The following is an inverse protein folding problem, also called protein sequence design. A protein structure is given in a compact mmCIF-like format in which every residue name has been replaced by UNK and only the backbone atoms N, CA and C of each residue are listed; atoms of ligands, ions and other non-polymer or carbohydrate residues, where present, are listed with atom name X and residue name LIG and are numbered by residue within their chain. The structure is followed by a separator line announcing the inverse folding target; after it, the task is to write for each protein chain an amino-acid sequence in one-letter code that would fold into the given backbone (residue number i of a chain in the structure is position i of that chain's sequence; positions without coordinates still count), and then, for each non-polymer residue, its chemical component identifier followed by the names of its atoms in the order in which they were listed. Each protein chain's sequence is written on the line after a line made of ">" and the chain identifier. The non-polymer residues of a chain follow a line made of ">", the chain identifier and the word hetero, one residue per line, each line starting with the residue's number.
data_IF_944245618239
#
_entry.id   IF_944245618239
#
_cell.length_a   1.000
_cell.length_b   1.000
_cell.length_c   1.000
_cell.angle_alpha   90.00
_cell.angle_beta   90.00
_cell.angle_gamma   90.00
#
_symmetry.space_group_name_H-M   'P 1'
#
loop_
_entity.id
_entity.type
_entity.pdbx_description
1 polymer ?
#
# COMPACT_ATOMS: atom_id res chain seq x y z
N UNK A 1 -16.66 -37.93 34.81
CA UNK A 1 -15.78 -37.86 35.11
C UNK A 1 -14.70 -39.33 35.25
N UNK A 2 -13.37 -39.58 34.17
CA UNK A 2 -12.38 -40.20 34.52
C UNK A 2 -11.18 -39.71 34.15
N UNK A 3 -10.37 -39.43 35.23
CA UNK A 3 -8.78 -38.82 34.86
C UNK A 3 -7.86 -39.94 35.27
N UNK A 4 -7.08 -40.05 34.31
CA UNK A 4 -5.75 -40.79 33.98
C UNK A 4 -4.70 -39.18 33.86
N UNK A 5 -3.62 -39.16 34.71
CA UNK A 5 -2.64 -38.51 34.44
C UNK A 5 -1.40 -39.63 34.41
N UNK A 6 -0.46 -39.20 33.75
CA UNK A 6 0.97 -39.18 34.25
C UNK A 6 1.87 -38.86 32.96
N UNK A 7 3.07 -37.92 33.14
CA UNK A 7 4.42 -37.93 32.14
C UNK A 7 5.51 -38.53 32.36
N UNK A 8 6.59 -39.07 31.95
CA UNK A 8 7.22 -37.76 31.25
C UNK A 8 8.25 -37.75 29.91
N UNK A 9 8.68 -36.99 29.28
CA UNK A 9 9.23 -36.24 28.93
C UNK A 9 10.79 -37.49 28.46
N UNK A 10 10.81 -37.74 26.22
CA UNK A 10 12.21 -37.42 25.79
C UNK A 10 12.91 -36.18 25.06
N UNK A 11 13.64 -35.72 26.10
CA UNK A 11 14.19 -34.76 24.80
C UNK A 11 15.47 -35.30 23.87
N UNK A 12 15.53 -34.55 22.86
CA UNK A 12 16.66 -34.82 21.73
C UNK A 12 16.84 -33.51 21.02
N UNK A 13 17.86 -32.95 21.15
CA UNK A 13 18.49 -31.56 20.99
C UNK A 13 19.03 -32.23 19.29
N UNK A 14 18.88 -31.36 17.87
CA UNK A 14 19.01 -31.81 16.98
C UNK A 14 19.06 -30.44 16.39
N UNK A 15 20.15 -29.73 16.77
CA UNK A 15 20.39 -27.99 16.09
C UNK A 15 21.17 -28.36 14.66
N UNK A 16 20.14 -27.99 13.70
CA UNK A 16 21.04 -28.10 12.47
C UNK A 16 21.40 -26.60 11.64
N UNK A 17 22.12 -26.69 12.09
CA UNK A 17 22.56 -25.02 11.88
C UNK A 17 24.20 -24.76 10.45
N UNK A 18 23.79 -23.36 9.55
CA UNK A 18 24.26 -22.82 8.86
C UNK A 18 25.32 -23.87 7.67
N UNK A 19 24.84 -23.37 6.41
CA UNK A 19 26.32 -22.76 5.85
C UNK A 19 25.63 -21.57 5.25
N UNK A 20 26.25 -20.71 4.90
CA UNK A 20 25.97 -19.32 4.51
C UNK A 20 26.48 -18.81 3.15
N UNK A 21 25.80 -18.91 2.03
CA UNK A 21 26.29 -18.64 0.45
C UNK A 21 25.87 -17.30 0.30
N UNK A 22 26.11 -16.23 0.75
CA UNK A 22 26.15 -14.86 0.63
C UNK A 22 27.13 -14.36 -0.88
N UNK A 23 26.57 -14.54 -1.79
CA UNK A 23 27.62 -13.93 -2.99
C UNK A 23 27.51 -12.24 -2.90
N UNK A 24 29.20 -12.43 -2.93
CA UNK A 24 29.75 -10.81 -2.60
C UNK A 24 30.15 -10.49 -2.96
N UNK A 25 30.12 -8.74 -3.62
CA UNK A 25 30.67 -8.01 -4.16
C UNK A 25 30.69 -6.78 -3.88
N UNK A 26 31.80 -6.38 -2.90
CA UNK A 26 31.62 -5.10 -1.93
C UNK A 26 33.09 -4.72 -1.86
N UNK A 27 33.28 -4.05 -2.68
CA UNK A 27 34.94 -3.10 -2.40
C UNK A 27 34.93 -1.97 -1.58
N UNK A 28 35.65 -1.52 -0.96
CA UNK A 28 35.28 -0.20 -0.33
C UNK A 28 36.52 -0.12 0.36
N UNK A 29 37.41 1.11 0.37
CA UNK A 29 38.40 1.90 0.26
C UNK A 29 38.21 3.18 0.73
N UNK A 30 38.05 3.32 2.26
CA UNK A 30 38.54 5.19 2.61
C UNK A 30 39.46 5.55 2.98
N UNK A 31 40.02 6.44 2.89
CA UNK A 31 41.16 7.45 2.95
C UNK A 31 40.71 8.75 2.79
N UNK A 32 41.44 9.94 3.74
CA UNK A 32 40.47 10.74 4.15
C UNK A 32 41.01 12.01 3.71
N UNK A 33 40.35 13.30 3.83
CA UNK A 33 40.94 15.00 3.74
C UNK A 33 41.77 14.94 3.21
N UNK A 34 41.19 16.46 2.36
CA UNK A 34 42.40 17.83 2.32
C UNK A 34 41.62 18.65 1.31
N UNK A 35 41.29 19.82 2.14
CA UNK A 35 40.82 20.88 1.55
C UNK A 35 42.59 21.73 1.26
N UNK A 36 42.63 22.23 0.06
CA UNK A 36 42.79 24.01 0.41
C UNK A 36 41.73 24.37 -1.00
N UNK A 37 41.78 25.87 -0.97
CA UNK A 37 41.13 27.22 -1.76
C UNK A 37 42.57 27.22 -2.94
N UNK A 38 41.88 27.82 -3.71
CA UNK A 38 41.74 29.09 -4.93
C UNK A 38 41.58 29.11 -6.48
N UNK A 39 41.42 29.84 -6.83
CA UNK A 39 41.62 31.18 -7.61
C UNK A 39 42.06 31.03 -9.06
N UNK A 40 41.58 30.49 -10.07
CA UNK A 40 42.14 31.83 -11.28
C UNK A 40 40.94 31.78 -12.65
N UNK A 41 40.27 32.50 -12.99
CA UNK A 41 40.21 32.41 -14.57
C UNK A 41 41.14 33.07 -15.16
N UNK A 42 40.82 32.60 -16.77
CA UNK A 42 40.98 33.56 -17.77
C UNK A 42 39.66 32.94 -18.81
N UNK A 43 39.13 33.91 -19.23
CA UNK A 43 38.32 33.90 -20.18
C UNK A 43 38.85 34.71 -22.05
N UNK A 44 38.98 34.56 -22.93
CA UNK A 44 37.57 34.28 -24.04
C UNK A 44 38.16 33.28 -25.09
N UNK A 45 36.81 33.27 -26.01
CA UNK A 45 36.78 33.46 -27.52
C UNK A 45 34.87 33.30 -27.94
N UNK A 46 34.06 33.99 -28.04
CA UNK A 46 33.92 34.91 -29.60
C UNK A 46 33.22 34.30 -30.09
N UNK A 47 31.50 33.55 -29.60
CA UNK A 47 30.89 34.82 -30.89
C UNK A 47 30.31 33.37 -31.93
N UNK A 48 28.91 33.76 -32.16
CA UNK A 48 28.52 33.67 -33.66
C UNK A 48 27.00 33.45 -33.07
N UNK A 49 25.92 34.80 -32.52
CA UNK A 49 24.96 35.30 -32.58
C UNK A 49 24.10 34.33 -33.87
N UNK A 50 22.93 33.64 -32.85
CA UNK A 50 21.27 34.68 -33.91
C UNK A 50 20.11 33.98 -33.34
N UNK A 51 19.19 34.68 -32.88
CA UNK A 51 18.15 34.97 -32.42
C UNK A 51 17.41 35.18 -33.93
N UNK A 52 16.06 35.07 -34.12
CA UNK A 52 15.12 35.11 -33.25
C UNK A 52 13.81 33.92 -33.45
N UNK A 53 12.57 33.56 -33.12
CA UNK A 53 11.41 35.24 -32.51
C UNK A 53 11.11 34.34 -31.44
N UNK A 54 10.66 34.57 -30.69
CA UNK A 54 8.99 35.12 -30.17
C UNK A 54 7.50 34.37 -30.97
N UNK A 55 7.23 33.91 -31.51
CA UNK A 55 5.49 33.84 -31.95
C UNK A 55 4.55 33.70 -30.74
N UNK A 56 3.81 34.66 -30.80
CA UNK A 56 2.96 34.82 -29.49
C UNK A 56 1.83 34.10 -30.24
N UNK A 57 1.39 32.86 -29.40
CA UNK A 57 0.45 31.64 -29.79
C UNK A 57 -0.81 31.57 -28.80
N UNK A 58 -1.77 33.00 -29.34
CA UNK A 58 -2.69 33.14 -28.14
C UNK A 58 -3.74 31.66 -29.22
N UNK A 59 -4.19 30.51 -28.01
CA UNK A 59 -5.26 30.11 -28.04
C UNK A 59 -5.44 28.50 -27.18
N UNK A 60 -6.31 28.59 -26.29
CA UNK A 60 -6.88 27.88 -25.71
C UNK A 60 -7.93 28.05 -25.16
N UNK A 61 -9.72 28.10 -26.28
CA UNK A 61 -10.67 27.73 -25.57
C UNK A 61 -10.96 26.53 -25.35
N UNK A 62 -11.54 26.43 -24.45
CA UNK A 62 -12.68 24.90 -23.71
C UNK A 62 -12.91 25.12 -22.17
N UNK A 63 -13.64 24.98 -21.77
CA UNK A 63 -14.44 24.11 -20.75
C UNK A 63 -15.01 23.17 -21.06
N UNK A 64 -14.29 22.00 -21.68
CA UNK A 64 -14.88 20.92 -21.44
C UNK A 64 -16.20 20.28 -20.53
N UNK A 65 -17.47 20.38 -20.55
CA UNK A 65 -18.31 20.25 -19.71
C UNK A 65 -18.37 18.84 -19.39
N UNK A 66 -18.38 18.74 -17.37
CA UNK A 66 -18.06 16.98 -17.49
C UNK A 66 -19.34 16.26 -17.16
N UNK A 67 -19.15 15.40 -17.98
CA UNK A 67 -20.22 13.96 -18.03
C UNK A 67 -20.27 14.05 -16.87
N UNK A 68 -21.21 14.29 -15.81
CA UNK A 68 -21.61 12.97 -14.31
C UNK A 68 -21.39 12.05 -14.74
N UNK A 69 -20.56 11.00 -15.21
CA UNK A 69 -20.76 9.75 -14.72
C UNK A 69 -21.26 9.13 -13.48
N UNK A 70 -22.70 8.39 -13.81
CA UNK A 70 -23.02 7.81 -12.18
C UNK A 70 -22.13 7.12 -11.61
N UNK A 71 -22.60 7.76 -10.32
CA UNK A 71 -21.05 6.25 -9.32
C UNK A 71 -21.90 5.54 -9.81
N UNK A 72 -21.18 3.92 -9.51
CA UNK A 72 -21.67 2.57 -9.52
C UNK A 72 -22.14 2.57 -8.42
N UNK A 73 -23.63 2.91 -8.51
CA UNK A 73 -24.70 2.05 -6.94
C UNK A 73 -24.45 0.57 -7.14
N UNK A 74 -24.54 0.41 -5.77
CA UNK A 74 -24.13 -0.87 -5.24
C UNK A 74 -24.69 -1.79 -5.93
N UNK A 75 -24.52 -2.80 -6.47
CA UNK A 75 -25.16 -3.72 -6.87
C UNK A 75 -25.47 -5.13 -5.75
N UNK A 76 -26.16 -4.60 -5.61
CA UNK A 76 -26.91 -5.69 -4.00
C UNK A 76 -27.23 -7.09 -5.20
N UNK A 77 -26.20 -8.13 -4.99
CA UNK A 77 -26.45 -9.35 -5.44
C UNK A 77 -27.73 -9.76 -4.14
N UNK A 78 -28.65 -10.05 -4.45
CA UNK A 78 -29.28 -10.85 -2.99
C UNK A 78 -28.70 -11.76 -3.13
N UNK A 79 -28.51 -12.22 -1.56
CA UNK A 79 -27.67 -13.45 -0.89
C UNK A 79 -26.63 -13.62 -0.37
N UNK A 80 -25.98 -12.67 -0.82
CA UNK A 80 -24.78 -12.21 -0.26
C UNK A 80 -24.80 -11.94 1.24
N UNK A 81 -23.83 -13.28 2.05
CA UNK A 81 -23.80 -13.11 3.58
C UNK A 81 -22.95 -12.25 4.26
N UNK A 82 -23.74 -10.95 4.79
CA UNK A 82 -22.85 -9.69 5.38
C UNK A 82 -22.49 -10.55 6.55
N UNK A 83 -20.56 -10.66 7.01
CA UNK A 83 -19.93 -10.76 7.93
C UNK A 83 -19.24 -9.59 8.73
N UNK A 84 -19.23 -9.41 9.84
CA UNK A 84 -18.28 -9.11 10.59
C UNK A 84 -16.89 -9.36 11.50
N UNK A 85 -16.40 -8.24 11.28
CA UNK A 85 -15.08 -8.07 11.66
C UNK A 85 -14.99 -7.33 12.61
N UNK A 86 -13.70 -7.29 13.52
CA UNK A 86 -13.14 -6.32 14.00
C UNK A 86 -11.21 -6.33 13.84
N UNK A 87 -10.31 -5.41 13.66
CA UNK A 87 -8.73 -5.27 13.74
C UNK A 87 -8.53 -4.24 13.93
N UNK A 88 -7.28 -3.94 13.38
CA UNK A 88 -6.70 -2.67 13.32
C UNK A 88 -6.09 -1.92 11.80
N UNK A 89 -6.64 -0.70 11.88
CA UNK A 89 -6.47 0.01 10.75
C UNK A 89 -4.97 0.42 9.91
N UNK A 90 -4.77 -0.19 8.95
CA UNK A 90 -2.99 -0.04 8.82
C UNK A 90 -3.17 1.08 7.94
N UNK A 91 -3.91 1.29 7.00
CA UNK A 91 -4.15 2.07 5.38
C UNK A 91 -4.27 1.64 4.08
N UNK A 92 -4.23 2.73 3.30
CA UNK A 92 -4.98 2.42 1.99
C UNK A 92 -3.60 1.59 1.33
N UNK A 93 -3.54 0.45 0.86
CA UNK A 93 -3.29 -0.19 -0.29
C UNK A 93 -2.81 0.41 -1.60
N UNK A 94 -4.15 0.98 -2.04
CA UNK A 94 -4.40 1.84 -3.04
C UNK A 94 -5.91 2.47 -2.87
N UNK A 95 -6.49 3.22 -4.03
CA UNK A 95 -7.68 4.07 -3.86
C UNK A 95 -8.75 2.71 -4.11
N UNK A 96 -8.47 1.64 -4.05
CA UNK A 96 -9.75 0.58 -3.99
C UNK A 96 -9.85 -0.29 -3.15
N UNK A 97 -8.66 0.19 -2.33
CA UNK A 97 -8.24 -1.25 -1.28
C UNK A 97 -7.59 -0.66 0.26
N UNK A 98 -8.03 -1.14 1.21
CA UNK A 98 -7.45 -1.04 2.60
C UNK A 98 -7.00 -1.78 3.44
N UNK A 99 -6.08 -2.09 3.88
CA UNK A 99 -5.70 -3.10 4.73
C UNK A 99 -5.95 -2.77 6.08
N UNK A 100 -6.41 -4.24 6.73
CA UNK A 100 -6.91 -3.98 8.31
C UNK A 100 -6.12 -5.59 8.56
N UNK A 101 -5.37 -5.10 9.77
CA UNK A 101 -5.01 -6.31 10.35
C UNK A 101 -5.73 -7.02 11.59
N UNK A 102 -6.28 -8.35 10.77
CA UNK A 102 -6.78 -8.86 11.49
C UNK A 102 -6.46 -10.34 12.23
N UNK A 103 -7.12 -10.61 13.14
CA UNK A 103 -6.74 -12.05 13.78
C UNK A 103 -6.07 -12.93 13.38
N UNK A 104 -6.11 -12.87 12.15
CA UNK A 104 -5.50 -14.48 10.75
C UNK A 104 -4.19 -13.53 10.27
N UNK A 105 -3.90 -12.02 10.86
CA UNK A 105 -3.12 -11.18 9.95
C UNK A 105 -3.64 -10.17 8.82
N UNK A 106 -2.37 -9.45 8.62
CA UNK A 106 -2.67 -8.31 7.45
C UNK A 106 -3.75 -8.70 6.48
N UNK A 107 -4.52 -7.93 6.17
CA UNK A 107 -6.04 -8.23 5.06
C UNK A 107 -6.38 -7.55 4.45
N UNK A 108 -6.68 -7.70 3.10
CA UNK A 108 -6.78 -6.41 2.06
C UNK A 108 -8.43 -6.44 2.06
N UNK A 109 -9.09 -5.52 2.12
CA UNK A 109 -10.29 -5.44 1.69
C UNK A 109 -11.22 -4.29 1.26
N UNK A 110 -11.98 -4.37 -0.34
CA UNK A 110 -11.99 -3.47 -1.42
C UNK A 110 -13.24 -2.75 -0.90
N UNK A 111 -12.57 -1.10 -0.83
CA UNK A 111 -13.68 0.24 -1.01
C UNK A 111 -14.62 0.50 -1.53
N UNK A 112 -15.83 0.02 -0.70
CA UNK A 112 -17.11 0.36 -1.53
C UNK A 112 -17.41 1.38 -1.30
N UNK A 113 -17.76 2.33 -2.85
CA UNK A 113 -17.91 3.75 -2.73
C UNK A 113 -19.22 4.34 -1.81
N UNK A 114 -18.87 5.81 -1.08
CA UNK A 114 -19.33 6.79 -0.12
C UNK A 114 -18.60 6.21 1.38
N UNK A 115 -16.88 5.15 1.14
CA UNK A 115 -16.24 5.50 2.64
C UNK A 115 -15.56 6.48 2.46
N UNK A 116 -15.40 7.40 1.69
CA UNK A 116 -14.14 8.11 1.38
C UNK A 116 -13.57 9.07 2.33
N UNK A 117 -15.00 9.79 3.40
CA UNK A 117 -14.91 10.38 4.41
C UNK A 117 -14.56 9.36 5.57
N UNK A 118 -15.25 8.09 5.99
CA UNK A 118 -14.65 7.10 6.89
C UNK A 118 -13.14 7.69 6.49
N UNK A 119 -12.20 7.15 5.93
CA UNK A 119 -11.21 6.10 5.65
C UNK A 119 -10.08 7.40 6.03
N UNK A 120 -11.03 8.89 5.41
CA UNK A 120 -9.99 9.93 5.35
C UNK A 120 -9.70 10.67 6.89
N UNK A 121 -10.74 9.42 8.06
CA UNK A 121 -10.80 10.25 9.39
C UNK A 121 -9.56 9.02 10.12
N UNK A 122 -9.76 7.78 9.58
CA UNK A 122 -8.67 6.85 9.97
C UNK A 122 -7.57 6.92 9.85
N UNK A 123 -6.85 6.77 11.07
CA UNK A 123 -5.18 6.99 11.09
C UNK A 123 -4.72 5.30 11.37
N UNK A 124 -3.74 5.63 10.78
CA UNK A 124 -2.68 3.71 11.30
C UNK A 124 -2.74 3.60 12.52
N UNK A 125 -2.78 2.27 13.01
CA UNK A 125 -3.28 1.92 14.40
C UNK A 125 -4.63 2.29 14.87
N UNK A 126 -5.30 2.80 14.19
CA UNK A 126 -6.76 2.84 14.92
C UNK A 126 -7.50 1.73 14.76
N UNK A 127 -8.53 1.41 15.77
CA UNK A 127 -9.09 -0.01 16.05
C UNK A 127 -10.44 0.23 15.38
N UNK A 128 -10.62 -0.69 14.82
CA UNK A 128 -12.17 -0.77 13.77
C UNK A 128 -12.99 -1.95 13.37
N UNK A 129 -14.22 -1.49 13.69
CA UNK A 129 -15.32 -2.53 13.39
C UNK A 129 -15.87 -1.99 12.22
N UNK A 130 -15.95 -3.66 11.42
CA UNK A 130 -16.70 -3.10 10.07
C UNK A 130 -17.34 -4.32 9.69
N UNK A 131 -17.79 -4.66 8.45
CA UNK A 131 -18.94 -5.19 8.14
C UNK A 131 -18.45 -5.69 6.56
N UNK A 132 -18.62 -6.91 5.80
CA UNK A 132 -18.28 -7.04 4.72
C UNK A 132 -18.83 -8.29 4.07
N UNK A 133 -18.51 -8.47 2.93
CA UNK A 133 -19.20 -9.70 1.91
C UNK A 133 -17.94 -10.06 1.27
N UNK A 134 -18.24 -11.82 1.17
CA UNK A 134 -17.47 -12.29 0.43
C UNK A 134 -17.04 -12.75 -1.15
N UNK A 135 -16.96 -12.33 -2.28
CA UNK A 135 -17.38 -12.56 -3.57
C UNK A 135 -16.44 -13.66 -3.89
N UNK A 136 -16.44 -14.27 -4.66
CA UNK A 136 -15.71 -15.27 -5.63
C UNK A 136 -15.07 -14.38 -6.77
N UNK A 137 -13.89 -14.71 -6.65
CA UNK A 137 -12.88 -13.92 -7.95
C UNK A 137 -13.02 -14.87 -9.29
N UNK A 138 -13.26 -13.85 -10.76
CA UNK A 138 -13.75 -14.86 -11.63
C UNK A 138 -12.70 -15.35 -12.44
N UNK A 139 -12.78 -16.60 -12.86
CA UNK A 139 -11.66 -18.12 -13.32
C UNK A 139 -11.70 -18.84 -12.15
N UNK A 140 -11.52 -17.82 -11.10
CA UNK A 140 -10.83 -19.19 -9.19
C UNK A 140 -12.23 -18.77 -8.10
N UNK A 141 -12.69 -19.68 -7.97
CA UNK A 141 -13.79 -19.49 -7.10
C UNK A 141 -13.55 -19.93 -5.66
N UNK A 142 -12.00 -20.23 -5.75
CA UNK A 142 -11.34 -20.80 -4.41
C UNK A 142 -10.67 -19.20 -3.72
N UNK A 143 -10.56 -18.10 -4.69
CA UNK A 143 -9.91 -17.29 -4.23
C UNK A 143 -11.47 -16.03 -3.94
N UNK A 144 -11.27 -15.46 -2.44
CA UNK A 144 -12.72 -14.47 -2.01
C UNK A 144 -11.79 -13.36 -2.11
N UNK A 145 -12.70 -12.49 -2.53
CA UNK A 145 -12.65 -10.74 -2.76
C UNK A 145 -13.18 -10.58 -1.23
N UNK A 146 -12.59 -9.69 -0.55
CA UNK A 146 -13.81 -9.02 0.89
C UNK A 146 -13.81 -8.09 0.17
N UNK A 147 -15.45 -7.34 0.21
CA UNK A 147 -16.00 -6.02 -0.09
C UNK A 147 -16.47 -5.61 1.34
N UNK A 148 -15.94 -4.59 1.33
CA UNK A 148 -16.46 -3.57 2.56
C UNK A 148 -18.33 -3.58 2.37
N UNK A 149 -18.83 -3.43 3.55
CA UNK A 149 -20.24 -3.03 3.26
C UNK A 149 -20.28 -1.57 4.43
N UNK A 150 -19.54 -1.59 5.56
CA UNK A 150 -19.94 -0.81 6.13
C UNK A 150 -18.07 -1.03 7.04
N UNK A 151 -17.88 0.31 7.47
CA UNK A 151 -16.22 0.45 8.60
C UNK A 151 -16.84 1.73 9.16
N UNK A 152 -15.87 1.42 10.23
CA UNK A 152 -15.88 2.40 11.61
C UNK A 152 -15.26 2.54 12.78
N UNK A 153 -14.74 4.02 13.48
CA UNK A 153 -13.91 3.11 14.30
C UNK A 153 -14.37 2.57 15.57
N UNK A 154 -14.14 1.22 16.19
CA UNK A 154 -14.41 0.43 17.12
C UNK A 154 -14.39 1.34 18.36
N UNK A 155 -15.37 0.86 19.52
CA UNK A 155 -15.79 1.33 20.72
C UNK A 155 -15.27 0.87 22.07
#
# INVERSE_FOLDING_TARGET
>A
MKKQRSLPAIAAIAALTLALTACGATNNSAQPSAEPSATASPVPTEETTSTPVPTEGTSTTAPTENPSTPAPKPTANPEAKILKGTGVYVGQIDSHSVEIETKEGPTAFEITAGMESVIEKLNTDDPVAFEYVEKAVEGDATVKQRVLSKLSLAK
#
